data_IF_277322184378
#
_entry.id   IF_277322184378
#
_cell.length_a   1.000
_cell.length_b   1.000
_cell.length_c   1.000
_cell.angle_alpha   90.00
_cell.angle_beta   90.00
_cell.angle_gamma   90.00
#
_symmetry.space_group_name_H-M   'P 1'
#
loop_
_entity.id
_entity.type
_entity.pdbx_description
1 polymer ?
#
# COMPACT_ATOMS: atom_id res chain seq x y z
N UNK A 1 -30.85 3.02 0.75
CA UNK A 1 -32.05 2.15 1.83
C UNK A 1 -32.98 3.08 1.90
N UNK A 2 -34.43 2.86 1.28
CA UNK A 2 -35.97 2.86 1.09
C UNK A 2 -36.73 2.16 1.57
N UNK A 3 -37.60 2.47 2.54
CA UNK A 3 -38.64 1.71 3.19
C UNK A 3 -39.60 1.37 2.35
N UNK A 4 -41.40 0.70 2.93
CA UNK A 4 -41.75 0.34 1.76
C UNK A 4 -42.86 1.31 1.12
N UNK A 5 -43.06 2.60 2.14
CA UNK A 5 -43.82 3.68 1.53
C UNK A 5 -42.86 4.80 0.65
N UNK A 6 -41.75 4.13 0.04
CA UNK A 6 -41.04 5.43 -0.63
C UNK A 6 -39.99 6.11 -0.01
N UNK A 7 -40.16 6.37 1.54
CA UNK A 7 -38.56 7.04 2.25
C UNK A 7 -37.81 6.53 2.48
N UNK A 8 -36.72 6.99 2.38
CA UNK A 8 -35.28 7.24 2.40
C UNK A 8 -34.74 7.17 4.23
N UNK A 9 -34.12 5.66 4.58
CA UNK A 9 -34.28 5.52 5.60
C UNK A 9 -32.31 5.50 6.05
N UNK A 10 -31.66 5.11 5.13
CA UNK A 10 -30.45 5.09 5.21
C UNK A 10 -29.96 5.48 4.07
N UNK A 11 -28.21 6.28 3.99
CA UNK A 11 -27.42 6.77 2.51
C UNK A 11 -26.26 6.08 3.04
N UNK A 12 -25.28 5.24 1.92
CA UNK A 12 -24.20 5.56 2.33
C UNK A 12 -23.58 6.09 0.72
N UNK A 13 -22.80 7.03 1.05
CA UNK A 13 -21.62 6.81 0.01
C UNK A 13 -20.35 7.13 -0.40
N UNK A 14 -19.89 6.70 -1.42
CA UNK A 14 -18.64 6.51 -1.24
C UNK A 14 -17.72 7.12 -2.93
N UNK A 15 -16.87 7.48 -2.46
CA UNK A 15 -15.78 7.79 -3.44
C UNK A 15 -14.87 7.02 -3.68
N UNK A 16 -14.92 7.44 -5.47
CA UNK A 16 -13.96 6.20 -5.94
C UNK A 16 -13.24 7.06 -7.19
N UNK A 17 -12.16 6.86 -7.96
CA UNK A 17 -12.00 7.32 -8.89
C UNK A 17 -11.28 5.83 -9.70
N UNK A 18 -11.55 6.44 -11.44
CA UNK A 18 -10.54 5.38 -12.25
C UNK A 18 -9.33 6.03 -12.86
N UNK A 19 -8.54 4.88 -13.20
CA UNK A 19 -7.42 5.51 -13.77
C UNK A 19 -7.04 4.16 -14.65
N UNK A 20 -5.78 4.15 -15.58
CA UNK A 20 -5.04 3.17 -15.80
C UNK A 20 -3.94 3.21 -15.61
N UNK A 21 -3.02 2.39 -14.91
CA UNK A 21 -1.14 2.63 -14.93
C UNK A 21 -1.19 1.45 -15.30
N UNK A 22 0.34 1.64 -15.70
CA UNK A 22 1.35 0.94 -16.76
C UNK A 22 2.78 0.80 -16.26
N UNK A 23 3.82 -0.26 -15.94
CA UNK A 23 5.05 -0.40 -15.85
C UNK A 23 5.34 -1.39 -17.11
N UNK A 24 6.60 -0.52 -17.61
CA UNK A 24 7.19 -1.25 -18.94
C UNK A 24 8.87 -0.77 -18.68
N UNK A 25 9.68 -1.72 -19.39
CA UNK A 25 11.64 -1.31 -19.55
C UNK A 25 11.70 -0.61 -20.40
N UNK A 26 10.70 -0.01 -21.26
CA UNK A 26 10.50 0.95 -22.30
C UNK A 26 10.35 2.44 -22.13
N UNK A 27 8.80 2.10 -21.30
CA UNK A 27 8.80 3.69 -21.23
C UNK A 27 8.18 3.98 -19.63
N UNK A 28 8.96 3.04 -19.01
CA UNK A 28 8.42 3.15 -17.57
C UNK A 28 7.23 3.58 -16.97
N UNK A 29 6.72 3.87 -16.19
CA UNK A 29 5.69 4.23 -15.60
C UNK A 29 5.05 5.01 -16.22
N UNK A 30 3.43 4.37 -16.97
CA UNK A 30 2.47 5.09 -17.39
C UNK A 30 1.53 5.55 -16.51
N UNK A 31 0.68 6.94 -16.60
CA UNK A 31 -0.62 6.94 -15.90
C UNK A 31 -1.72 7.40 -16.88
N UNK A 32 -2.83 6.68 -17.05
CA UNK A 32 -3.79 7.14 -18.37
C UNK A 32 -3.04 7.58 -19.53
N UNK A 33 -2.02 6.04 -20.02
CA UNK A 33 -1.51 6.11 -21.28
C UNK A 33 -0.79 7.10 -21.67
N UNK A 34 0.10 7.93 -20.45
CA UNK A 34 0.64 8.84 -20.56
C UNK A 34 2.29 8.68 -19.19
N UNK A 35 3.38 8.78 -20.25
CA UNK A 35 4.61 8.24 -19.61
C UNK A 35 4.73 9.76 -18.56
N UNK A 36 4.84 9.26 -17.04
CA UNK A 36 4.83 9.92 -16.10
C UNK A 36 6.46 9.53 -15.49
N UNK A 37 7.20 10.71 -14.69
CA UNK A 37 8.44 10.87 -13.97
C UNK A 37 7.50 10.59 -12.62
N UNK A 38 8.32 9.19 -12.08
CA UNK A 38 7.48 9.73 -10.35
C UNK A 38 8.66 10.75 -9.64
N UNK A 39 8.09 11.56 -9.17
CA UNK A 39 9.48 12.20 -8.47
C UNK A 39 8.88 12.36 -6.75
N UNK A 40 9.42 11.89 -5.36
CA UNK A 40 8.59 12.01 -4.57
C UNK A 40 9.55 11.27 -3.43
N UNK A 41 8.54 11.23 -2.23
CA UNK A 41 9.49 10.59 -0.99
C UNK A 41 8.74 9.59 -0.29
N UNK A 42 9.18 8.96 0.88
CA UNK A 42 8.24 8.43 1.72
C UNK A 42 7.91 9.17 2.80
N UNK A 43 6.91 8.63 3.56
CA UNK A 43 6.59 8.99 4.80
C UNK A 43 6.41 8.04 5.67
N UNK A 44 6.58 8.51 7.11
CA UNK A 44 6.24 7.06 7.80
C UNK A 44 5.24 8.55 8.96
N UNK A 45 4.05 7.77 9.36
CA UNK A 45 3.57 8.95 10.03
C UNK A 45 3.23 8.93 11.52
N UNK A 46 4.45 9.68 12.16
CA UNK A 46 4.96 9.59 13.33
C UNK A 46 5.57 11.07 13.64
N UNK A 47 5.39 11.92 14.67
CA UNK A 47 5.70 12.94 14.95
C UNK A 47 6.48 12.97 16.46
N UNK A 48 7.52 13.47 16.68
CA UNK A 48 7.96 13.75 17.67
C UNK A 48 6.93 14.46 19.30
N UNK A 49 7.06 13.62 20.21
CA UNK A 49 6.15 13.64 21.43
C UNK A 49 4.93 13.14 21.22
N UNK A 50 4.13 12.90 19.92
CA UNK A 50 2.69 12.59 19.65
C UNK A 50 3.12 11.16 18.96
N UNK A 51 3.97 10.39 18.68
CA UNK A 51 4.02 8.89 18.26
C UNK A 51 2.92 9.03 16.39
N UNK A 52 1.81 8.37 16.74
CA UNK A 52 1.11 8.08 15.60
C UNK A 52 0.24 8.52 15.89
N UNK A 53 -0.73 9.27 16.87
CA UNK A 53 -1.57 9.94 17.55
C UNK A 53 -1.97 11.40 16.93
N UNK A 54 -1.76 11.58 15.41
CA UNK A 54 -2.00 12.41 14.78
C UNK A 54 -3.70 12.88 14.41
N UNK A 55 -3.48 13.95 14.08
CA UNK A 55 -5.17 15.03 13.70
C UNK A 55 -4.98 14.53 12.08
N UNK A 56 -6.28 14.82 11.29
CA UNK A 56 -6.30 14.66 10.15
C UNK A 56 -5.56 16.29 9.70
N UNK A 57 -5.45 16.78 10.01
CA UNK A 57 -4.91 18.02 9.29
C UNK A 57 -3.35 17.76 9.43
N UNK A 58 -2.97 17.52 10.05
CA UNK A 58 -1.59 17.22 10.07
C UNK A 58 -1.21 16.33 8.94
N UNK A 59 -1.81 14.63 8.96
CA UNK A 59 -1.56 14.63 7.78
C UNK A 59 -1.80 15.15 6.57
N UNK A 60 -2.96 15.77 6.55
CA UNK A 60 -3.12 15.97 5.35
C UNK A 60 -2.06 17.12 4.42
N UNK A 61 -1.49 18.38 5.53
CA UNK A 61 -0.49 19.26 5.32
C UNK A 61 1.23 18.12 5.12
N UNK A 62 1.34 17.31 5.81
CA UNK A 62 2.36 17.09 5.22
C UNK A 62 2.64 16.23 3.68
N UNK A 63 1.25 15.85 3.46
CA UNK A 63 1.02 15.56 1.38
C UNK A 63 1.07 16.98 0.79
N UNK A 64 0.37 18.06 1.17
CA UNK A 64 0.49 19.44 0.90
C UNK A 64 1.99 20.16 0.28
N UNK A 65 2.84 19.51 1.61
CA UNK A 65 4.07 20.00 1.39
C UNK A 65 4.81 19.02 0.06
N UNK A 66 4.38 17.96 0.04
CA UNK A 66 5.40 17.29 -0.75
C UNK A 66 4.76 17.65 -2.33
N UNK A 67 3.42 18.18 -2.28
CA UNK A 67 2.61 18.61 -3.62
C UNK A 67 3.50 19.89 -4.00
N UNK A 68 3.89 20.78 -2.77
CA UNK A 68 4.32 22.21 -3.03
C UNK A 68 5.78 22.16 -3.15
N UNK A 69 6.27 21.57 -3.00
CA UNK A 69 7.94 20.64 -3.58
C UNK A 69 7.91 20.46 -4.98
N UNK A 70 6.75 20.20 -5.90
CA UNK A 70 6.61 19.70 -6.85
C UNK A 70 6.67 18.07 -7.19
N UNK A 71 6.23 17.11 -5.80
CA UNK A 71 6.55 15.82 -5.47
C UNK A 71 4.85 15.43 -6.15
N UNK A 72 4.86 14.54 -7.01
CA UNK A 72 3.88 13.79 -7.24
C UNK A 72 4.09 11.97 -7.33
N UNK A 73 4.78 11.71 -6.10
CA UNK A 73 4.87 10.26 -5.86
C UNK A 73 5.18 10.20 -4.05
N UNK A 74 4.13 9.38 -3.53
CA UNK A 74 4.56 9.22 -2.43
C UNK A 74 4.30 7.22 -2.15
N UNK A 75 5.45 7.31 -1.37
CA UNK A 75 5.42 5.90 -0.96
C UNK A 75 5.36 5.98 0.55
N UNK A 76 3.77 5.21 1.01
CA UNK A 76 3.39 4.91 2.25
C UNK A 76 4.04 3.69 3.03
N UNK A 77 4.90 4.34 4.01
CA UNK A 77 6.41 3.52 4.60
C UNK A 77 5.57 3.14 5.74
N UNK A 78 5.60 1.94 6.56
CA UNK A 78 5.89 0.83 5.97
C UNK A 78 4.48 0.28 6.50
N UNK A 79 3.96 0.57 6.24
CA UNK A 79 2.31 0.36 6.74
C UNK A 79 0.89 0.74 5.94
N UNK A 80 -0.08 0.04 5.68
CA UNK A 80 -0.89 1.49 5.38
C UNK A 80 -1.74 2.38 6.62
N UNK A 81 -1.07 3.91 5.96
CA UNK A 81 -1.63 4.58 6.77
C UNK A 81 -2.84 5.34 7.13
N UNK A 82 -3.37 6.11 7.78
CA UNK A 82 -4.35 7.39 8.13
C UNK A 82 -4.93 7.40 6.30
N UNK A 83 -6.42 6.93 6.34
CA UNK A 83 -7.25 7.42 5.26
C UNK A 83 -6.72 8.82 4.59
N UNK A 84 -7.00 9.82 5.77
CA UNK A 84 -6.80 11.27 5.24
C UNK A 84 -5.15 11.52 4.48
N UNK A 85 -4.39 10.88 4.34
CA UNK A 85 -2.98 10.51 3.45
C UNK A 85 -3.39 10.38 2.09
N UNK A 86 -4.13 9.19 1.66
CA UNK A 86 -4.77 8.85 0.40
C UNK A 86 -5.82 9.69 0.34
N UNK A 87 -7.33 10.41 0.82
CA UNK A 87 -7.82 10.88 0.72
C UNK A 87 -6.62 12.50 -0.16
N UNK A 88 -5.82 12.95 0.85
CA UNK A 88 -5.27 14.13 0.38
C UNK A 88 -4.53 13.64 -0.97
N UNK A 89 -4.00 12.50 -1.19
CA UNK A 89 -2.88 12.19 -2.50
C UNK A 89 -4.30 12.22 -3.96
N UNK A 90 -5.43 11.71 -3.48
CA UNK A 90 -6.35 11.49 -4.67
C UNK A 90 -6.64 12.78 -4.74
N UNK A 91 -7.04 13.91 -4.11
CA UNK A 91 -6.82 15.69 -4.45
C UNK A 91 -6.01 16.17 -5.17
N UNK A 92 -4.95 15.70 -4.66
CA UNK A 92 -3.66 16.55 -5.34
C UNK A 92 -3.00 16.08 -6.36
N UNK A 93 -3.40 14.64 -7.09
CA UNK A 93 -2.75 13.92 -7.81
C UNK A 93 -1.52 13.41 -7.91
N UNK A 94 -1.57 12.88 -6.67
CA UNK A 94 -0.07 12.20 -5.78
C UNK A 94 -0.38 10.75 -6.23
N UNK A 95 0.84 9.72 -7.13
CA UNK A 95 -0.10 8.83 -7.18
C UNK A 95 1.39 8.12 -5.63
N UNK A 96 0.60 6.96 -5.56
CA UNK A 96 1.23 6.13 -4.14
C UNK A 96 1.72 4.89 -4.28
N UNK A 97 2.54 4.58 -3.32
CA UNK A 97 2.78 2.81 -3.24
C UNK A 97 2.57 2.49 -1.93
N UNK A 98 1.54 1.90 -1.75
CA UNK A 98 1.20 1.05 -0.29
C UNK A 98 1.67 -0.21 -0.02
N UNK A 99 2.18 -0.52 1.11
CA UNK A 99 2.68 -1.42 2.05
C UNK A 99 2.07 -2.34 2.67
N UNK A 100 2.23 -3.80 2.86
CA UNK A 100 2.16 -4.23 4.19
C UNK A 100 3.37 -4.37 5.39
N UNK A 101 3.00 -4.41 6.44
CA UNK A 101 3.89 -4.31 7.88
C UNK A 101 5.26 -5.51 7.78
N UNK A 102 5.66 -5.34 6.28
CA UNK A 102 6.69 -6.93 6.95
C UNK A 102 8.30 -6.04 6.52
N UNK A 103 8.57 -5.94 7.54
CA UNK A 103 10.00 -5.03 7.63
C UNK A 103 10.92 -5.77 8.32
N UNK A 104 12.51 -5.92 7.08
CA UNK A 104 13.52 -6.38 8.35
C UNK A 104 13.83 -7.41 8.35
N UNK A 105 12.82 -8.45 9.16
CA UNK A 105 12.78 -9.41 9.89
C UNK A 105 11.63 -10.56 9.73
N UNK A 106 11.92 -11.59 8.97
CA UNK A 106 10.85 -12.78 8.63
C UNK A 106 10.70 -13.86 10.00
N UNK A 107 9.74 -14.03 10.31
CA UNK A 107 9.84 -15.94 10.85
C UNK A 107 9.37 -16.39 9.80
N UNK A 108 10.03 -17.62 9.83
CA UNK A 108 9.71 -18.83 8.89
C UNK A 108 8.68 -19.59 9.34
N UNK A 109 7.53 -19.70 9.22
CA UNK A 109 6.62 -20.42 9.31
C UNK A 109 5.14 -20.33 8.74
N UNK A 110 4.54 -21.25 8.36
CA UNK A 110 3.06 -21.27 7.74
C UNK A 110 2.29 -20.09 8.43
N UNK A 111 2.08 -20.07 9.68
CA UNK A 111 1.03 -18.84 10.16
C UNK A 111 1.38 -17.62 10.23
N UNK A 112 2.84 -17.52 9.18
CA UNK A 112 3.41 -15.56 8.91
C UNK A 112 3.24 -15.17 7.72
N UNK A 113 2.89 -16.79 7.01
CA UNK A 113 2.97 -16.45 5.22
C UNK A 113 1.21 -16.17 5.17
N UNK A 114 0.44 -16.69 6.42
CA UNK A 114 -0.90 -16.52 6.31
C UNK A 114 -1.48 -15.46 6.69
N UNK A 115 -0.76 -15.16 7.65
CA UNK A 115 -0.78 -13.42 7.78
C UNK A 115 -0.54 -12.52 6.64
N UNK A 116 0.96 -12.78 6.20
CA UNK A 116 1.10 -11.58 5.05
C UNK A 116 -0.22 -11.87 3.61
N UNK A 117 -1.06 -12.71 3.95
CA UNK A 117 -1.48 -12.82 2.77
C UNK A 117 -3.33 -12.26 3.27
N UNK A 118 -3.62 -12.36 4.53
CA UNK A 118 -4.84 -11.77 5.06
C UNK A 118 -4.89 -10.43 5.01
N UNK A 119 -3.04 -9.53 5.58
CA UNK A 119 -2.54 -8.31 5.58
C UNK A 119 -2.72 -7.74 3.63
N UNK A 120 -2.54 -8.55 3.15
CA UNK A 120 -2.70 -8.15 1.87
C UNK A 120 -3.82 -7.48 1.15
N UNK A 121 -5.05 -8.46 1.65
CA UNK A 121 -6.24 -8.50 1.22
C UNK A 121 -7.20 -7.27 1.67
N UNK A 122 -6.49 -7.08 3.44
CA UNK A 122 -7.33 -5.78 3.86
C UNK A 122 -7.19 -4.79 3.79
N UNK A 123 -5.44 -4.56 3.42
CA UNK A 123 -5.28 -3.26 2.63
C UNK A 123 -5.69 -3.27 1.12
N UNK A 124 -5.76 -4.29 0.44
CA UNK A 124 -6.28 -3.77 -1.07
C UNK A 124 -7.73 -3.18 -0.72
N UNK A 125 -8.71 -4.36 -0.11
CA UNK A 125 -10.17 -3.90 0.17
C UNK A 125 -10.08 -2.30 0.90
N UNK A 126 -9.60 -1.86 1.66
CA UNK A 126 -9.26 -0.67 2.26
C UNK A 126 -9.07 0.11 1.45
N UNK A 127 -8.25 0.63 -0.03
CA UNK A 127 -7.51 1.33 -0.48
C UNK A 127 -8.38 0.99 -1.87
N UNK A 128 -8.96 0.32 -2.15
CA UNK A 128 -9.34 -0.23 -3.43
C UNK A 128 -10.25 0.84 -4.18
N UNK A 129 -10.52 1.95 -3.40
CA UNK A 129 -11.15 2.72 -4.23
C UNK A 129 -10.45 4.20 -4.41
N UNK A 130 -9.54 4.20 -3.80
CA UNK A 130 -8.35 5.48 -4.22
C UNK A 130 -7.55 5.32 -5.22
N UNK A 131 -8.14 6.53 -6.04
CA UNK A 131 -7.68 5.94 -7.56
C UNK A 131 -5.47 7.06 -7.41
N UNK A 132 -5.15 7.33 -5.89
CA UNK A 132 -4.04 7.33 -6.09
C UNK A 132 -3.25 6.42 -6.00
N UNK A 133 -3.18 5.21 -5.16
CA UNK A 133 -2.80 3.51 -5.22
C UNK A 133 -2.36 3.01 -6.87
N UNK A 134 -1.14 3.19 -7.14
CA UNK A 134 -0.86 2.48 -8.58
C UNK A 134 0.00 1.42 -8.10
N UNK A 135 0.63 1.25 -6.73
CA UNK A 135 1.41 0.53 -6.86
C UNK A 135 1.41 -0.47 -5.44
N UNK A 136 1.11 -1.68 -5.44
CA UNK A 136 1.10 -2.45 -3.96
C UNK A 136 2.17 -2.92 -4.01
N UNK A 137 2.54 -2.88 -1.94
CA UNK A 137 4.02 -3.21 -2.01
C UNK A 137 3.97 -4.44 -0.63
N UNK A 138 5.10 -5.27 -0.10
CA UNK A 138 4.67 -6.55 0.50
C UNK A 138 5.93 -6.73 1.44
N UNK A 139 7.50 -6.01 1.11
CA UNK A 139 7.92 -6.37 1.99
C UNK A 139 9.24 -5.18 1.55
N UNK A 140 9.93 -5.19 2.41
CA UNK A 140 10.82 -3.87 2.93
C UNK A 140 12.27 -4.43 4.04
N UNK A 141 13.40 -4.23 2.96
CA UNK A 141 14.77 -4.40 3.62
C UNK A 141 14.76 -6.10 4.70
N UNK A 142 14.46 -7.19 3.63
CA UNK A 142 13.71 -8.36 4.27
C UNK A 142 14.80 -9.37 4.36
N UNK A 143 16.45 -8.57 3.56
CA UNK A 143 16.99 -9.18 3.77
C UNK A 143 18.53 -8.44 4.73
N UNK A 144 17.89 -7.39 5.51
CA UNK A 144 18.74 -6.57 6.51
C UNK A 144 18.90 -7.83 7.60
N UNK A 145 17.88 -8.36 7.89
CA UNK A 145 18.26 -9.08 9.16
C UNK A 145 17.65 -10.29 8.87
N UNK A 146 18.42 -11.09 8.10
CA UNK A 146 18.15 -12.67 7.40
C UNK A 146 18.25 -13.72 9.15
N UNK A 147 17.22 -14.57 9.36
CA UNK A 147 17.42 -15.57 10.37
C UNK A 147 18.78 -16.18 10.53
N UNK A 148 19.24 -16.72 9.44
CA UNK A 148 20.50 -17.73 8.98
C UNK A 148 21.49 -16.65 9.61
N UNK A 149 21.50 -15.36 9.71
CA UNK A 149 22.69 -14.83 10.57
C UNK A 149 22.46 -14.98 12.04
N UNK A 150 21.27 -15.25 12.78
CA UNK A 150 21.29 -15.50 14.03
C UNK A 150 21.05 -16.85 14.58
N UNK A 151 20.50 -17.80 13.76
CA UNK A 151 20.18 -19.33 13.92
C UNK A 151 20.86 -19.82 12.89
N UNK A 152 22.04 -20.74 13.17
CA UNK A 152 23.11 -21.69 12.21
C UNK A 152 22.37 -22.48 11.66
N UNK A 153 21.00 -23.52 12.30
CA UNK A 153 20.31 -24.80 11.84
C UNK A 153 19.71 -24.09 10.39
N UNK A 154 19.17 -22.55 10.20
CA UNK A 154 18.56 -22.07 8.86
C UNK A 154 19.46 -21.92 8.05
N UNK A 155 19.30 -22.33 7.01
CA UNK A 155 20.62 -22.21 5.53
C UNK A 155 19.75 -21.00 4.93
N UNK A 156 20.83 -20.54 3.98
CA UNK A 156 20.12 -18.93 3.15
C UNK A 156 19.17 -19.60 1.89
N UNK A 157 19.98 -20.78 1.32
CA UNK A 157 18.97 -21.03 0.48
C UNK A 157 17.34 -21.00 0.65
N UNK A 158 17.54 -21.90 1.76
CA UNK A 158 15.66 -22.35 2.40
C UNK A 158 15.32 -20.87 3.04
N UNK A 159 15.97 -19.85 3.40
CA UNK A 159 15.38 -18.84 3.60
C UNK A 159 14.70 -17.81 2.45
N UNK A 160 15.82 -18.31 1.07
CA UNK A 160 15.55 -17.53 -0.13
C UNK A 160 13.80 -18.14 -0.92
N UNK A 161 14.12 -19.29 -0.80
CA UNK A 161 12.86 -20.41 -1.07
C UNK A 161 11.46 -19.51 -0.17
N UNK A 162 11.99 -19.95 1.10
CA UNK A 162 10.33 -18.99 1.51
C UNK A 162 10.08 -17.72 1.26
N UNK A 163 10.95 -16.71 1.27
CA UNK A 163 10.62 -15.79 0.83
C UNK A 163 9.51 -15.91 -0.73
N UNK A 164 10.33 -16.33 -1.79
CA UNK A 164 9.82 -16.65 -3.19
C UNK A 164 8.35 -17.28 -2.56
N UNK A 165 8.33 -18.26 -2.22
CA UNK A 165 6.74 -18.78 -1.60
C UNK A 165 5.88 -17.66 -0.84
N UNK A 166 6.17 -16.51 -0.24
CA UNK A 166 5.21 -16.00 0.33
C UNK A 166 5.22 -14.77 -0.66
N UNK A 167 5.91 -14.28 -1.45
CA UNK A 167 6.08 -13.63 -2.65
C UNK A 167 4.96 -13.78 -3.37
N UNK A 168 5.14 -15.17 -4.23
CA UNK A 168 4.32 -15.71 -5.03
C UNK A 168 2.88 -15.78 -4.38
N UNK A 169 2.54 -15.78 -3.50
CA UNK A 169 1.22 -15.91 -2.33
C UNK A 169 0.23 -14.61 -2.23
N UNK A 170 1.30 -13.76 -2.06
CA UNK A 170 0.96 -12.69 -1.89
C UNK A 170 0.55 -12.15 -3.16
N UNK A 171 1.32 -11.86 -4.44
CA UNK A 171 1.01 -11.75 -6.04
C UNK A 171 -0.01 -12.11 -6.71
N UNK A 172 -0.47 -13.38 -6.33
CA UNK A 172 -1.35 -14.39 -6.85
C UNK A 172 -2.78 -13.98 -5.50
N UNK A 173 -2.82 -13.73 -4.62
CA UNK A 173 -4.02 -13.16 -4.48
C UNK A 173 -4.09 -11.81 -4.16
N UNK A 174 -3.35 -10.44 -4.55
CA UNK A 174 -3.52 -9.12 -5.08
C UNK A 174 -3.97 -9.65 -6.72
N UNK A 175 -3.50 -10.27 -7.55
CA UNK A 175 -3.79 -9.95 -8.86
C UNK A 175 -5.24 -10.47 -9.16
N UNK A 176 -5.26 -11.96 -8.46
CA UNK A 176 -7.05 -12.06 -7.98
C UNK A 176 -8.19 -10.78 -7.84
N UNK A 177 -7.72 -10.22 -6.26
CA UNK A 177 -8.78 -9.01 -6.17
C UNK A 177 -8.82 -7.84 -6.92
N UNK A 178 -7.71 -7.72 -7.90
CA UNK A 178 -7.44 -6.84 -8.41
C UNK A 178 -7.78 -6.68 -9.76
N UNK A 179 -7.96 -8.18 -10.20
CA UNK A 179 -8.22 -8.02 -11.44
C UNK A 179 -9.57 -8.55 -12.11
N UNK A 180 -10.07 -9.13 -10.93
CA UNK A 180 -11.74 -9.90 -10.89
C UNK A 180 -12.85 -8.94 -10.83
N UNK A 181 -13.60 -9.04 -12.12
CA UNK A 181 -14.61 -7.73 -12.02
C UNK A 181 -15.27 -8.51 -11.02
N UNK A 182 -15.72 -7.53 -10.33
CA UNK A 182 -16.88 -6.87 -9.02
C UNK A 182 -18.12 -7.06 -10.07
#
# INVERSE_FOLDING_TARGET
LWDTKGKLIDEVSNTFGIRTCSFSAEKGFELNGKAVKLLGTNRHQCYSGMGNALKDEMHVRDIELLHEMGGNFLRIAHYPQDEMVLAACNRLGIVTSVEIPVINAITMSQNFSDNCVEMMKEMIYQCFNSPSVCIWTYMNEIMLRPPYNSEPTIKKDEYLKYLYHIAERIENTACLLYTSPS
#
